data_IF_103361961142
#
_entry.id   IF_103361961142
#
_cell.length_a   1.000
_cell.length_b   1.000
_cell.length_c   1.000
_cell.angle_alpha   90.00
_cell.angle_beta   90.00
_cell.angle_gamma   90.00
#
_symmetry.space_group_name_H-M   'P 1'
#
loop_
_entity.id
_entity.type
_entity.pdbx_description
1 polymer ?
#
# COMPACT_ATOMS: atom_id res chain seq x y z
N UNK A 1 -14.05 -22.23 -91.75
CA UNK A 1 -15.29 -20.43 -91.39
C UNK A 1 -16.21 -21.61 -90.45
N UNK A 2 -16.17 -21.09 -89.10
CA UNK A 2 -15.48 -20.42 -88.15
C UNK A 2 -15.89 -21.41 -86.67
N UNK A 3 -14.78 -22.18 -85.94
CA UNK A 3 -14.69 -22.68 -84.82
C UNK A 3 -14.93 -21.56 -84.15
N UNK A 4 -15.67 -21.60 -83.01
CA UNK A 4 -15.63 -19.94 -82.26
C UNK A 4 -15.85 -20.46 -80.73
N UNK A 5 -14.45 -21.32 -80.45
CA UNK A 5 -14.10 -21.71 -78.90
C UNK A 5 -15.03 -20.65 -77.80
N UNK A 6 -15.70 -21.35 -77.41
CA UNK A 6 -16.63 -21.44 -75.97
C UNK A 6 -15.08 -20.90 -74.74
N UNK A 7 -14.67 -20.13 -74.91
CA UNK A 7 -13.70 -20.05 -74.00
C UNK A 7 -14.23 -19.80 -72.33
N UNK A 8 -14.75 -20.86 -71.79
CA UNK A 8 -15.35 -20.00 -70.73
C UNK A 8 -14.25 -19.44 -69.40
N UNK A 9 -14.44 -17.84 -69.35
CA UNK A 9 -13.13 -17.42 -68.55
C UNK A 9 -13.71 -17.85 -66.88
N UNK A 10 -12.85 -18.87 -66.26
CA UNK A 10 -13.06 -19.15 -64.58
C UNK A 10 -12.81 -17.52 -64.44
N UNK A 11 -14.00 -17.02 -64.07
CA UNK A 11 -13.85 -15.53 -62.94
C UNK A 11 -13.56 -15.63 -62.03
N UNK A 12 -11.76 -15.09 -61.51
CA UNK A 12 -11.27 -15.41 -60.52
C UNK A 12 -12.27 -15.00 -59.34
N UNK A 13 -11.81 -15.09 -57.73
CA UNK A 13 -12.91 -14.71 -57.08
C UNK A 13 -12.94 -13.56 -56.68
N UNK A 14 -12.12 -12.66 -57.16
CA UNK A 14 -12.22 -10.96 -56.89
C UNK A 14 -12.90 -10.01 -58.11
N UNK A 15 -13.41 -11.15 -58.90
CA UNK A 15 -14.17 -10.40 -60.24
C UNK A 15 -15.40 -10.58 -60.19
N UNK A 16 -15.99 -10.88 -58.99
CA UNK A 16 -17.39 -11.33 -58.85
C UNK A 16 -18.12 -10.12 -58.57
N UNK A 17 -18.82 -9.45 -59.79
CA UNK A 17 -19.85 -7.98 -59.80
C UNK A 17 -21.02 -8.13 -58.33
N UNK A 18 -21.76 -7.13 -58.16
CA UNK A 18 -23.01 -7.41 -57.40
C UNK A 18 -23.96 -7.86 -57.74
N UNK A 19 -24.31 -7.60 -59.48
CA UNK A 19 -25.30 -8.22 -59.75
C UNK A 19 -25.27 -9.68 -59.87
N UNK A 20 -24.14 -10.30 -59.95
CA UNK A 20 -24.13 -11.98 -60.02
C UNK A 20 -23.54 -12.52 -58.33
N UNK A 21 -23.22 -11.66 -57.46
CA UNK A 21 -23.65 -12.09 -56.39
C UNK A 21 -25.00 -12.22 -56.13
N UNK A 22 -25.88 -11.50 -56.52
CA UNK A 22 -27.30 -11.86 -56.29
C UNK A 22 -28.27 -13.08 -56.81
N UNK A 23 -27.47 -13.52 -57.79
CA UNK A 23 -28.08 -14.61 -58.25
C UNK A 23 -27.08 -16.03 -57.92
N UNK A 24 -25.83 -15.86 -56.66
CA UNK A 24 -25.71 -16.88 -56.27
C UNK A 24 -26.79 -17.85 -55.28
N UNK A 25 -26.40 -19.22 -54.75
CA UNK A 25 -27.62 -19.96 -54.12
C UNK A 25 -26.81 -19.25 -52.59
N UNK A 26 -27.42 -18.99 -51.47
CA UNK A 26 -26.95 -18.77 -50.22
C UNK A 26 -25.89 -19.22 -49.97
N UNK A 27 -25.78 -20.53 -50.09
CA UNK A 27 -24.35 -21.15 -49.65
C UNK A 27 -22.71 -21.24 -50.41
N UNK A 28 -23.22 -20.76 -51.14
CA UNK A 28 -21.86 -19.88 -52.71
C UNK A 28 -21.82 -18.78 -52.48
N UNK A 29 -22.73 -17.87 -51.96
CA UNK A 29 -22.49 -16.45 -51.43
C UNK A 29 -22.13 -16.23 -50.42
N UNK A 30 -22.51 -16.89 -48.96
CA UNK A 30 -21.67 -17.26 -47.83
C UNK A 30 -20.18 -17.73 -47.86
N UNK A 31 -19.69 -18.87 -49.01
CA UNK A 31 -18.69 -19.10 -49.00
C UNK A 31 -17.64 -17.79 -49.70
N UNK A 32 -18.59 -16.96 -50.09
CA UNK A 32 -18.01 -15.86 -51.31
C UNK A 32 -17.13 -14.64 -50.34
N UNK A 33 -18.36 -14.22 -49.38
CA UNK A 33 -17.80 -13.40 -48.11
C UNK A 33 -17.16 -13.65 -47.39
N UNK A 34 -17.58 -14.94 -46.74
CA UNK A 34 -15.95 -15.29 -45.88
C UNK A 34 -14.56 -14.59 -45.99
N UNK A 35 -14.28 -15.44 -47.87
CA UNK A 35 -12.80 -14.99 -48.34
C UNK A 35 -12.72 -13.49 -48.78
N UNK A 36 -14.31 -12.48 -49.25
CA UNK A 36 -13.83 -11.48 -49.92
C UNK A 36 -13.61 -10.79 -48.69
N UNK A 37 -12.53 -9.64 -49.47
CA UNK A 37 -11.91 -8.49 -48.48
C UNK A 37 -12.67 -7.77 -47.95
N UNK A 38 -13.22 -7.28 -46.84
CA UNK A 38 -14.33 -6.42 -45.97
C UNK A 38 -13.66 -4.87 -46.58
N UNK A 39 -15.47 -4.23 -46.96
CA UNK A 39 -15.10 -2.72 -47.54
C UNK A 39 -13.96 -1.82 -46.43
N UNK A 40 -13.80 -1.15 -47.21
CA UNK A 40 -12.32 0.33 -46.52
C UNK A 40 -13.25 0.94 -45.14
N UNK A 41 -14.52 0.85 -44.90
CA UNK A 41 -15.10 1.59 -43.76
C UNK A 41 -15.01 0.21 -42.76
N UNK A 42 -15.42 -1.11 -42.89
CA UNK A 42 -15.47 -1.81 -41.99
C UNK A 42 -13.63 -1.96 -42.23
N UNK A 43 -12.77 -2.46 -42.78
CA UNK A 43 -11.72 -2.51 -42.04
C UNK A 43 -10.80 -1.30 -41.30
N UNK A 44 -11.51 -0.13 -41.57
CA UNK A 44 -10.85 1.09 -40.57
C UNK A 44 -11.67 0.86 -39.45
N UNK A 45 -13.14 0.14 -39.13
CA UNK A 45 -13.80 -0.50 -37.87
C UNK A 45 -13.02 -0.98 -37.10
N UNK A 46 -12.73 -2.65 -37.97
CA UNK A 46 -11.76 -3.08 -37.49
C UNK A 46 -10.10 -3.06 -37.05
N UNK A 47 -9.83 -1.99 -37.66
CA UNK A 47 -8.35 -1.38 -37.24
C UNK A 47 -8.47 -0.48 -35.94
N UNK A 48 -9.49 0.20 -35.59
CA UNK A 48 -10.02 1.43 -34.95
C UNK A 48 -10.30 0.37 -33.69
N UNK A 49 -10.74 -0.97 -33.59
CA UNK A 49 -11.11 -1.88 -32.15
C UNK A 49 -9.88 -2.14 -32.18
N UNK A 50 -9.17 -2.98 -33.07
CA UNK A 50 -7.68 -3.59 -32.26
C UNK A 50 -6.94 -2.61 -31.79
N UNK A 51 -6.71 -1.08 -32.37
CA UNK A 51 -6.06 -0.51 -31.56
C UNK A 51 -6.99 0.10 -30.08
N UNK A 52 -7.85 0.33 -30.05
CA UNK A 52 -8.69 0.02 -28.45
C UNK A 52 -8.22 -1.00 -27.44
N UNK A 53 -8.06 -1.87 -28.16
CA UNK A 53 -7.54 -3.31 -27.33
C UNK A 53 -6.62 -3.42 -27.48
N UNK A 54 -5.16 -2.88 -28.18
CA UNK A 54 -3.96 -2.86 -27.88
C UNK A 54 -3.61 -1.65 -26.74
N UNK A 55 -4.07 -0.48 -27.12
CA UNK A 55 -4.06 0.35 -25.97
C UNK A 55 -4.49 0.15 -24.32
N UNK A 56 -5.66 -1.17 -24.22
CA UNK A 56 -6.02 -0.93 -22.86
C UNK A 56 -5.19 -2.48 -22.61
N UNK A 57 -5.00 -2.93 -23.13
CA UNK A 57 -4.52 -3.87 -22.66
C UNK A 57 -2.12 -3.57 -22.35
N UNK A 58 -2.03 -2.67 -23.09
CA UNK A 58 -1.17 -1.80 -22.53
C UNK A 58 -0.81 -1.06 -21.68
N UNK A 59 -2.36 -0.09 -20.98
CA UNK A 59 -2.50 0.26 -20.33
C UNK A 59 -2.44 -0.09 -18.98
N UNK A 60 -3.30 -1.34 -18.93
CA UNK A 60 -3.22 -2.39 -17.52
C UNK A 60 -2.11 -2.99 -17.52
N UNK A 61 -1.04 -3.40 -18.74
CA UNK A 61 0.38 -3.91 -18.33
C UNK A 61 1.40 -3.27 -17.51
N UNK A 62 0.90 -1.40 -17.57
CA UNK A 62 1.54 -0.55 -17.21
C UNK A 62 0.77 0.25 -15.68
N UNK A 63 -0.29 -0.63 -15.26
CA UNK A 63 -0.71 -0.14 -13.98
C UNK A 63 -0.91 -1.25 -13.51
N UNK A 64 -0.13 -2.82 -13.55
CA UNK A 64 0.20 -3.83 -13.15
C UNK A 64 2.10 -3.75 -12.75
N UNK A 65 2.62 -3.06 -13.30
CA UNK A 65 3.78 -2.43 -13.03
C UNK A 65 3.92 -1.52 -12.07
N UNK A 66 2.86 -0.72 -12.20
CA UNK A 66 3.50 0.43 -11.00
C UNK A 66 2.81 0.08 -9.74
N UNK A 67 1.61 -0.88 -9.37
CA UNK A 67 1.60 -1.44 -8.57
C UNK A 67 2.96 -2.28 -7.99
N UNK A 68 3.52 -3.25 -8.51
CA UNK A 68 4.08 -3.97 -8.38
C UNK A 68 5.19 -3.48 -7.47
N UNK A 69 5.59 -2.13 -8.44
CA UNK A 69 6.89 -1.57 -7.93
C UNK A 69 6.57 -0.55 -6.65
N UNK A 70 5.44 -0.16 -6.06
CA UNK A 70 4.51 0.28 -5.37
C UNK A 70 4.83 -0.35 -4.06
N UNK A 71 4.43 -1.37 -4.25
CA UNK A 71 4.21 -2.89 -3.01
C UNK A 71 6.09 -3.41 -3.17
N UNK A 72 6.84 -3.07 -4.04
CA UNK A 72 8.54 -3.41 -3.59
C UNK A 72 8.77 -2.43 -2.78
N UNK A 73 8.50 -0.80 -3.21
CA UNK A 73 9.07 -0.14 -2.28
C UNK A 73 8.42 -0.02 -0.71
N UNK A 74 7.15 -0.35 -0.60
CA UNK A 74 6.75 -0.52 0.77
C UNK A 74 7.54 -1.81 1.45
N UNK A 75 7.82 -2.49 0.47
CA UNK A 75 8.79 -3.79 1.10
C UNK A 75 9.72 -3.00 1.73
N UNK A 76 10.78 -2.27 1.17
CA UNK A 76 11.97 -1.92 1.06
C UNK A 76 11.58 -1.19 2.22
N UNK A 77 11.01 0.05 2.50
CA UNK A 77 10.67 0.97 3.76
C UNK A 77 9.88 -0.11 4.91
N UNK A 78 9.27 -0.83 4.98
CA UNK A 78 9.53 -1.91 5.84
C UNK A 78 10.25 -2.61 6.93
N UNK A 79 11.08 -3.13 5.64
CA UNK A 79 12.23 -3.52 6.33
C UNK A 79 12.96 -2.66 6.89
N UNK A 80 13.40 -1.54 6.03
CA UNK A 80 14.42 -0.40 6.67
C UNK A 80 13.62 0.13 8.22
N UNK A 81 12.33 0.00 8.38
CA UNK A 81 11.37 0.83 9.36
C UNK A 81 11.96 -0.52 10.85
N UNK A 82 11.84 -1.73 10.49
CA UNK A 82 11.97 -2.85 10.75
C UNK A 82 13.77 -2.73 11.80
N UNK A 83 14.59 -2.47 10.83
CA UNK A 83 16.04 -2.51 11.06
C UNK A 83 16.18 -1.02 11.90
N UNK A 84 15.41 0.14 12.04
CA UNK A 84 15.35 1.12 12.84
C UNK A 84 14.69 0.70 13.83
N UNK A 85 14.02 0.55 13.88
CA UNK A 85 13.17 0.21 15.41
C UNK A 85 13.63 -1.03 15.92
N UNK A 86 14.82 -1.90 15.29
CA UNK A 86 15.14 -3.05 16.00
C UNK A 86 16.94 -2.12 16.78
N UNK A 87 17.78 -1.51 16.10
CA UNK A 87 18.54 -0.45 16.57
C UNK A 87 17.98 0.10 17.65
N UNK A 88 16.87 0.93 17.61
CA UNK A 88 16.29 1.74 18.74
C UNK A 88 16.25 0.88 19.66
N UNK A 89 15.52 0.22 19.76
CA UNK A 89 15.56 -1.39 21.26
C UNK A 89 16.97 -1.61 21.85
N UNK A 90 17.75 -2.08 20.88
CA UNK A 90 18.86 -2.42 21.37
C UNK A 90 19.16 -1.05 21.79
N UNK A 91 19.33 -0.43 21.77
CA UNK A 91 20.05 1.14 22.17
C UNK A 91 19.46 1.38 23.26
N UNK A 92 18.37 1.32 23.73
CA UNK A 92 17.62 1.52 24.84
C UNK A 92 17.50 0.73 25.71
N UNK A 93 17.88 -0.65 25.39
CA UNK A 93 18.18 -1.82 26.63
C UNK A 93 19.98 -1.56 26.89
N UNK A 94 20.80 -1.17 25.80
CA UNK A 94 22.30 -0.87 26.28
C UNK A 94 22.39 0.37 27.45
N UNK A 95 21.47 1.13 27.08
CA UNK A 95 21.27 2.37 27.83
C UNK A 95 20.78 1.84 29.35
N UNK A 96 19.78 1.20 29.27
CA UNK A 96 19.46 0.92 30.98
C UNK A 96 20.33 0.02 31.34
N UNK A 97 20.99 -0.92 30.92
CA UNK A 97 22.00 -1.84 31.50
C UNK A 97 23.01 -1.15 31.86
N UNK A 98 23.64 -0.13 31.20
CA UNK A 98 24.78 1.05 31.44
C UNK A 98 23.98 2.06 32.81
N UNK A 99 23.30 2.18 32.57
CA UNK A 99 22.57 2.89 33.64
C UNK A 99 22.28 2.15 35.10
N UNK A 100 21.95 1.12 34.77
CA UNK A 100 21.86 -0.07 35.97
C UNK A 100 23.03 -0.63 36.36
N UNK A 101 24.45 -0.35 35.69
CA UNK A 101 25.55 -0.83 36.20
C UNK A 101 26.62 0.41 36.84
N UNK A 102 26.21 0.96 36.56
CA UNK A 102 26.48 2.72 36.89
C UNK A 102 25.96 2.79 38.61
N UNK A 103 24.28 2.86 38.39
CA UNK A 103 23.83 2.80 39.77
C UNK A 103 24.25 1.48 40.82
N UNK A 104 25.01 0.60 40.61
CA UNK A 104 25.06 -0.52 41.00
C UNK A 104 26.44 -0.44 41.69
N UNK A 105 27.01 0.43 41.23
CA UNK A 105 28.88 1.19 41.49
C UNK A 105 28.78 2.40 42.32
N UNK A 106 27.67 2.65 42.07
CA UNK A 106 27.36 4.21 43.04
C UNK A 106 26.76 3.49 44.03
N UNK A 107 26.10 2.78 44.47
CA UNK A 107 24.98 2.29 45.37
C UNK A 107 26.59 1.28 46.35
N UNK A 108 27.60 0.53 45.63
CA UNK A 108 28.23 0.08 46.16
C UNK A 108 29.11 1.18 47.30
N UNK A 109 29.88 2.12 46.20
CA UNK A 109 30.55 2.88 46.29
C UNK A 109 30.15 3.89 48.01
N UNK A 110 28.54 4.21 47.84
CA UNK A 110 27.44 4.41 49.49
C UNK A 110 28.06 3.15 50.38
N UNK A 111 27.70 1.95 49.76
CA UNK A 111 27.68 1.03 51.42
C UNK A 111 29.52 0.81 52.00
N UNK A 112 30.22 0.96 51.11
CA UNK A 112 31.36 1.35 51.16
C UNK A 112 32.42 2.50 52.32
N UNK A 113 31.10 3.59 52.45
CA UNK A 113 31.49 4.68 53.33
C UNK A 113 31.76 3.85 54.86
N UNK A 114 32.36 5.07 55.46
CA UNK A 114 33.10 4.41 56.46
C UNK A 114 32.00 4.77 57.70
N UNK A 115 31.01 6.30 57.54
CA UNK A 115 30.06 6.77 58.60
C UNK A 115 28.85 6.73 57.31
N UNK A 116 27.82 6.83 58.23
CA UNK A 116 26.26 7.09 57.88
C UNK A 116 26.12 8.58 57.21
N UNK A 117 26.90 9.19 57.69
CA UNK A 117 26.59 10.62 57.63
C UNK A 117 27.41 10.80 56.03
N UNK A 118 28.91 10.54 55.89
CA UNK A 118 29.33 10.21 54.53
C UNK A 118 28.27 9.49 53.32
N UNK A 119 27.98 8.43 53.54
CA UNK A 119 26.86 7.67 52.91
C UNK A 119 25.78 8.59 52.70
N UNK A 120 25.01 9.36 53.26
CA UNK A 120 23.92 10.28 53.18
C UNK A 120 24.11 11.61 52.27
N UNK A 121 25.62 12.07 52.14
CA UNK A 121 25.71 13.07 51.45
C UNK A 121 26.27 12.77 50.22
N UNK A 122 26.65 11.50 50.26
CA UNK A 122 27.16 11.02 48.76
C UNK A 122 25.79 10.63 48.23
N UNK A 123 25.02 10.38 48.83
CA UNK A 123 23.60 9.83 47.93
C UNK A 123 22.34 11.07 47.78
N UNK A 124 22.85 12.22 48.23
CA UNK A 124 22.03 14.00 48.19
C UNK A 124 22.67 14.30 46.69
N UNK A 125 23.90 13.76 46.25
CA UNK A 125 24.62 14.39 45.40
C UNK A 125 24.19 13.63 43.80
N UNK A 126 23.14 12.74 44.24
CA UNK A 126 22.36 11.99 43.10
C UNK A 126 21.59 12.56 43.08
N UNK A 127 21.37 12.56 40.65
CA UNK A 127 20.22 13.38 40.52
C UNK A 127 18.86 12.64 41.29
N UNK A 128 18.29 13.03 41.85
CA UNK A 128 17.06 13.13 42.55
C UNK A 128 16.04 12.19 41.01
N UNK A 129 15.94 10.73 41.62
CA UNK A 129 15.21 10.08 40.83
C UNK A 129 14.18 10.09 40.16
N UNK A 130 13.54 11.06 39.15
CA UNK A 130 12.16 10.89 38.72
C UNK A 130 11.37 10.03 38.68
N UNK A 131 11.01 9.70 39.87
CA UNK A 131 9.92 8.37 40.16
C UNK A 131 8.68 9.46 38.98
N UNK A 132 8.76 8.98 38.03
CA UNK A 132 7.24 8.96 37.36
C UNK A 132 6.53 8.60 38.84
N UNK A 133 6.01 9.69 38.99
CA UNK A 133 4.76 9.56 39.58
C UNK A 133 3.82 9.08 38.61
N UNK A 134 2.95 8.06 38.37
CA UNK A 134 2.43 8.00 37.41
C UNK A 134 0.98 8.85 37.79
N UNK A 135 0.98 9.99 37.10
CA UNK A 135 -0.16 11.55 36.84
C UNK A 135 -1.45 10.64 36.47
N UNK A 136 -1.51 9.80 36.53
CA UNK A 136 -2.61 8.78 36.29
C UNK A 136 -3.69 9.38 37.42
N UNK A 137 -4.78 9.80 36.98
CA UNK A 137 -5.81 10.53 37.82
C UNK A 137 -6.33 8.69 38.75
N UNK A 138 -6.58 8.78 40.32
CA UNK A 138 -6.15 7.96 40.98
C UNK A 138 -7.80 7.29 41.39
N UNK A 139 -8.26 8.42 41.03
CA UNK A 139 -9.98 8.40 40.70
C UNK A 139 -10.64 7.44 39.70
N UNK A 140 -11.35 6.13 39.83
CA UNK A 140 -12.48 5.94 39.10
C UNK A 140 -13.33 6.80 38.52
N UNK A 141 -14.08 6.54 37.67
CA UNK A 141 -15.12 7.20 37.26
C UNK A 141 -16.58 7.66 37.82
N UNK A 142 -16.47 6.76 39.10
CA UNK A 142 -17.67 6.73 39.99
C UNK A 142 -16.86 7.22 40.89
N UNK A 143 -16.15 7.48 41.35
CA UNK A 143 -14.80 8.09 42.65
C UNK A 143 -15.32 9.39 41.94
N UNK A 144 -15.21 9.89 41.14
CA UNK A 144 -14.68 11.11 40.20
C UNK A 144 -16.37 11.84 40.43
N UNK A 145 -17.30 11.33 39.73
CA UNK A 145 -18.52 11.69 40.13
C UNK A 145 -19.06 12.18 41.04
N UNK A 146 -18.74 11.12 42.33
CA UNK A 146 -18.93 11.22 43.25
C UNK A 146 -18.32 12.55 44.14
N UNK A 147 -17.30 12.60 44.08
CA UNK A 147 -16.45 14.06 44.41
C UNK A 147 -16.78 14.93 43.83
N UNK A 148 -17.09 14.84 42.28
CA UNK A 148 -17.78 16.32 42.10
C UNK A 148 -18.82 16.45 42.19
N UNK A 149 -19.99 15.91 42.16
CA UNK A 149 -21.25 15.84 43.47
C UNK A 149 -21.20 16.60 44.44
N UNK A 150 -19.74 16.36 45.52
CA UNK A 150 -19.77 16.80 46.62
C UNK A 150 -19.27 18.00 46.93
N UNK A 151 -18.53 18.14 45.55
CA UNK A 151 -17.56 19.75 45.61
C UNK A 151 -18.77 20.76 44.52
N UNK A 152 -19.90 20.15 44.31
CA UNK A 152 -20.59 21.31 44.02
C UNK A 152 -20.08 21.66 42.57
N UNK A 153 -19.05 21.01 41.48
CA UNK A 153 -18.81 21.48 40.59
C UNK A 153 -19.74 21.16 39.31
N UNK A 154 -20.73 21.92 39.06
CA UNK A 154 -21.75 21.56 38.21
C UNK A 154 -21.14 22.40 36.81
N UNK A 155 -20.37 23.56 36.78
CA UNK A 155 -19.99 23.84 35.42
C UNK A 155 -18.85 23.43 34.93
N UNK A 156 -18.08 22.07 35.14
CA UNK A 156 -16.76 21.61 35.33
C UNK A 156 -15.60 22.28 34.84
N UNK A 157 -15.28 23.18 35.85
CA UNK A 157 -14.80 24.59 36.26
C UNK A 157 -13.29 24.19 36.46
N UNK A 158 -13.01 23.44 37.45
CA UNK A 158 -11.68 23.25 38.56
C UNK A 158 -11.08 22.34 37.92
N UNK A 159 -11.41 21.09 37.09
CA UNK A 159 -10.94 19.89 36.48
C UNK A 159 -10.43 19.68 35.33
N UNK A 160 -9.01 19.92 35.26
CA UNK A 160 -8.57 19.89 33.78
C UNK A 160 -8.20 17.89 32.93
N UNK A 161 -9.55 17.68 32.32
CA UNK A 161 -9.67 16.33 31.82
C UNK A 161 -8.53 16.37 30.55
N UNK A 162 -7.43 15.59 31.04
CA UNK A 162 -6.48 14.44 30.16
C UNK A 162 -7.05 13.37 29.35
#
# INVERSE_FOLDING_TARGET
MADQAQRNSRKTFKDVSPADLRKMCPQQKARYLAYAEPSKNVGGSVAIAKQRVRVFIHEKREQEKQLLQSAEEKKCQDALIGQLKAAEARKRVHQKRLLYQKLKEINFLISCQPTALSALRLKLLLPSRDIKMDRTDPLDKKQRRRVEEILGDEKDLTIIRS
#
